data_IF_061270679799
#
_entry.id   IF_061270679799
#
_cell.length_a   1.000
_cell.length_b   1.000
_cell.length_c   1.000
_cell.angle_alpha   90.00
_cell.angle_beta   90.00
_cell.angle_gamma   90.00
#
_symmetry.space_group_name_H-M   'P 1'
#
loop_
_entity.id
_entity.type
_entity.pdbx_description
1 polymer ?
#
# COMPACT_ATOMS: atom_id res chain seq x y z
N UNK A 1 -10.18 55.77 -6.77
CA UNK A 1 -8.84 55.08 -6.92
C UNK A 1 -9.81 53.96 -7.31
N UNK A 2 -9.55 53.36 -8.40
CA UNK A 2 -9.72 51.99 -8.85
C UNK A 2 -8.37 50.85 -8.56
N UNK A 3 -9.07 50.05 -7.30
CA UNK A 3 -8.13 48.76 -7.48
C UNK A 3 -8.51 47.82 -8.87
N UNK A 4 -7.65 47.72 -9.23
CA UNK A 4 -7.75 46.54 -10.41
C UNK A 4 -7.40 45.30 -9.71
N UNK A 5 -8.86 44.75 -9.70
CA UNK A 5 -8.69 43.24 -9.82
C UNK A 5 -8.27 42.65 -10.62
N UNK A 6 -6.94 41.88 -10.43
CA UNK A 6 -6.33 40.87 -11.13
C UNK A 6 -7.06 40.13 -11.26
N UNK A 7 -7.47 39.85 -12.38
CA UNK A 7 -8.32 38.75 -12.52
C UNK A 7 -7.98 37.53 -12.69
N UNK A 8 -8.38 37.04 -11.36
CA UNK A 8 -7.76 35.35 -10.82
C UNK A 8 -8.23 34.28 -11.73
N UNK A 9 -7.00 33.78 -12.50
CA UNK A 9 -7.85 32.62 -13.50
C UNK A 9 -8.18 31.41 -12.79
N UNK A 10 -9.01 31.40 -12.86
CA UNK A 10 -9.37 30.12 -12.34
C UNK A 10 -9.70 28.99 -13.17
N UNK A 11 -8.79 27.97 -12.87
CA UNK A 11 -8.33 26.52 -13.72
C UNK A 11 -9.90 25.82 -13.98
N UNK A 12 -9.90 25.32 -15.01
CA UNK A 12 -10.87 24.16 -14.81
C UNK A 12 -9.83 23.22 -15.33
N UNK A 13 -9.90 21.70 -15.03
CA UNK A 13 -8.85 20.22 -15.69
C UNK A 13 -8.76 20.48 -17.43
N UNK A 14 -10.12 21.12 -18.13
CA UNK A 14 -10.16 21.07 -19.94
C UNK A 14 -9.02 22.36 -19.99
N UNK A 15 -9.06 23.52 -19.32
CA UNK A 15 -8.12 24.29 -19.72
C UNK A 15 -6.86 24.83 -19.13
N UNK A 16 -6.65 23.63 -17.94
CA UNK A 16 -5.47 23.82 -17.52
C UNK A 16 -4.61 23.41 -18.87
N UNK A 17 -3.08 23.90 -19.28
CA UNK A 17 -2.82 23.38 -20.20
C UNK A 17 -1.42 22.15 -20.22
N UNK A 18 -1.27 21.92 -21.69
CA UNK A 18 -1.04 20.13 -21.46
C UNK A 18 0.44 20.23 -21.74
N UNK A 19 1.46 19.35 -20.66
CA UNK A 19 2.85 19.57 -20.76
C UNK A 19 3.20 19.03 -21.88
N UNK A 20 2.55 17.80 -22.62
CA UNK A 20 2.84 17.25 -23.83
C UNK A 20 2.25 17.80 -25.34
N UNK A 21 1.05 18.58 -24.96
CA UNK A 21 0.42 19.50 -25.74
C UNK A 21 0.87 20.34 -26.80
N UNK A 22 0.03 21.13 -27.46
CA UNK A 22 0.52 22.14 -28.30
C UNK A 22 0.22 23.39 -27.15
N UNK A 23 -0.23 23.40 -26.16
CA UNK A 23 -0.40 24.27 -25.17
C UNK A 23 0.56 24.50 -24.50
N UNK A 24 2.08 23.64 -24.26
CA UNK A 24 3.09 23.66 -23.39
C UNK A 24 3.83 25.02 -23.27
N UNK A 25 3.36 25.84 -24.38
CA UNK A 25 4.14 27.11 -23.84
C UNK A 25 3.52 27.77 -22.85
N UNK A 26 2.11 27.44 -22.02
CA UNK A 26 1.41 28.28 -21.20
C UNK A 26 2.13 27.81 -19.84
N UNK A 27 2.96 26.90 -20.18
CA UNK A 27 3.27 26.21 -18.77
C UNK A 27 4.46 26.88 -17.96
N UNK A 28 5.00 27.55 -18.77
CA UNK A 28 5.91 28.00 -18.01
C UNK A 28 6.54 29.57 -19.30
N UNK A 29 7.03 30.24 -18.77
CA UNK A 29 7.94 31.31 -19.36
C UNK A 29 9.03 31.33 -19.99
N UNK A 30 9.79 30.54 -19.34
CA UNK A 30 11.23 29.94 -19.98
C UNK A 30 11.01 28.29 -20.27
N UNK A 31 11.41 27.81 -21.49
CA UNK A 31 11.24 26.30 -21.84
C UNK A 31 12.63 26.02 -21.80
N UNK A 32 12.82 24.69 -21.65
CA UNK A 32 13.75 24.06 -21.52
C UNK A 32 14.29 23.96 -23.17
N UNK A 33 15.68 23.79 -23.57
CA UNK A 33 15.85 23.84 -24.73
C UNK A 33 15.34 22.51 -25.41
N UNK A 34 14.86 21.41 -24.79
CA UNK A 34 14.13 20.11 -25.50
C UNK A 34 13.15 20.55 -24.27
N UNK A 35 11.86 20.63 -25.31
CA UNK A 35 10.50 20.70 -24.65
C UNK A 35 9.93 19.28 -24.42
N UNK A 36 10.35 18.46 -24.73
CA UNK A 36 10.36 16.60 -24.41
C UNK A 36 10.83 16.47 -22.64
N UNK A 37 11.89 17.34 -22.22
CA UNK A 37 12.26 17.40 -20.63
C UNK A 37 11.58 18.38 -19.95
N UNK A 38 10.04 18.84 -20.57
CA UNK A 38 9.17 19.77 -19.18
C UNK A 38 8.55 18.88 -18.24
N UNK A 39 8.52 19.17 -17.00
CA UNK A 39 7.66 18.40 -15.96
C UNK A 39 7.47 19.18 -15.24
N UNK A 40 7.26 20.50 -15.25
CA UNK A 40 6.85 21.69 -14.56
C UNK A 40 5.59 22.44 -15.57
N UNK A 41 4.13 22.61 -15.08
CA UNK A 41 3.30 23.76 -15.45
C UNK A 41 3.03 24.51 -14.70
N UNK A 42 2.96 25.90 -14.61
CA UNK A 42 2.75 26.71 -13.95
C UNK A 42 2.51 28.12 -14.81
N UNK A 43 0.77 28.14 -14.59
CA UNK A 43 0.72 28.59 -15.90
C UNK A 43 0.56 30.42 -15.12
N UNK A 44 0.26 30.18 -14.46
CA UNK A 44 0.17 31.38 -13.44
C UNK A 44 1.17 31.87 -12.40
N UNK A 45 2.36 31.31 -12.94
CA UNK A 45 4.04 31.70 -12.25
C UNK A 45 3.84 32.14 -11.03
N UNK A 46 3.48 31.35 -10.47
CA UNK A 46 4.06 31.14 -9.09
C UNK A 46 5.43 30.85 -8.26
N UNK A 47 5.82 29.72 -9.06
CA UNK A 47 7.61 29.89 -9.05
C UNK A 47 8.24 31.21 -10.53
N UNK A 48 9.18 31.67 -9.93
CA UNK A 48 9.90 32.07 -10.61
C UNK A 48 11.21 31.79 -11.41
N UNK A 49 11.14 31.93 -12.61
CA UNK A 49 12.12 31.15 -13.85
C UNK A 49 13.20 30.05 -13.13
N UNK A 50 13.70 30.81 -12.17
CA UNK A 50 14.94 30.07 -11.77
C UNK A 50 14.56 28.91 -11.20
N UNK A 51 13.50 29.01 -10.02
CA UNK A 51 12.92 27.69 -9.34
C UNK A 51 12.19 27.40 -9.92
N UNK A 52 11.71 27.08 -10.97
CA UNK A 52 11.00 26.26 -12.24
C UNK A 52 12.03 25.58 -12.89
N UNK A 53 13.46 26.45 -13.42
CA UNK A 53 14.26 25.60 -13.83
C UNK A 53 15.34 24.45 -12.92
N UNK A 54 15.36 24.98 -11.51
CA UNK A 54 15.89 24.27 -10.93
C UNK A 54 15.39 22.81 -10.66
N UNK A 55 14.05 22.98 -10.43
CA UNK A 55 12.90 22.14 -9.70
C UNK A 55 12.75 21.16 -11.28
N UNK A 56 12.58 21.36 -12.58
CA UNK A 56 12.82 20.94 -13.72
C UNK A 56 14.38 20.07 -14.11
N UNK A 57 15.26 20.59 -13.62
CA UNK A 57 16.22 19.54 -13.21
C UNK A 57 16.10 18.61 -12.58
N UNK A 58 15.50 18.89 -11.19
CA UNK A 58 15.83 17.70 -10.13
C UNK A 58 14.60 16.50 -10.58
N UNK A 59 13.58 17.13 -11.05
CA UNK A 59 12.56 15.93 -11.77
C UNK A 59 13.14 15.55 -12.74
N UNK A 60 13.66 15.89 -13.61
CA UNK A 60 14.80 15.31 -14.68
C UNK A 60 16.06 14.11 -14.05
N UNK A 61 16.17 14.49 -13.10
CA UNK A 61 17.70 13.65 -12.62
C UNK A 61 16.68 12.71 -12.14
N UNK A 62 15.82 12.44 -11.12
CA UNK A 62 14.88 11.82 -10.58
C UNK A 62 14.33 10.79 -11.57
N UNK A 63 14.09 11.45 -13.19
CA UNK A 63 13.56 10.32 -13.94
C UNK A 63 14.54 9.30 -14.64
N UNK A 64 15.73 9.92 -14.49
CA UNK A 64 16.84 9.47 -14.92
C UNK A 64 17.47 8.35 -13.71
N UNK A 65 17.69 8.81 -12.55
CA UNK A 65 17.94 8.10 -11.38
C UNK A 65 16.91 7.44 -10.93
N UNK A 66 15.90 6.92 -11.22
CA UNK A 66 15.15 6.10 -10.84
C UNK A 66 15.33 5.01 -11.74
N UNK A 67 14.73 3.21 -11.18
CA UNK A 67 14.10 2.34 -12.14
C UNK A 67 13.52 2.49 -13.33
N UNK A 68 13.61 1.69 -14.34
CA UNK A 68 12.50 1.31 -15.01
C UNK A 68 11.68 -0.11 -14.78
N UNK A 69 10.45 -0.12 -14.28
CA UNK A 69 9.82 -1.27 -14.05
C UNK A 69 8.66 -1.32 -15.40
N UNK A 70 8.91 -0.99 -16.15
CA UNK A 70 7.95 -1.34 -17.40
C UNK A 70 8.24 -2.27 -17.83
N UNK A 71 7.67 -3.20 -18.88
CA UNK A 71 7.64 -4.68 -18.95
C UNK A 71 8.25 -4.41 -20.28
N UNK A 72 7.77 -3.38 -21.27
CA UNK A 72 8.76 -3.45 -22.39
C UNK A 72 10.00 -2.35 -22.72
N UNK A 73 10.94 -2.57 -22.51
CA UNK A 73 12.39 -1.41 -22.62
C UNK A 73 11.86 -0.43 -23.41
N UNK A 74 11.16 -0.50 -24.24
CA UNK A 74 11.20 1.01 -25.57
C UNK A 74 10.55 2.15 -24.22
N UNK A 75 9.73 1.38 -23.16
CA UNK A 75 8.71 2.50 -22.77
C UNK A 75 9.82 3.17 -21.87
N UNK A 76 10.58 2.74 -21.66
CA UNK A 76 11.97 3.31 -20.55
C UNK A 76 12.37 4.22 -21.20
N UNK A 77 12.64 4.44 -22.52
CA UNK A 77 13.45 5.20 -23.50
C UNK A 77 12.42 6.58 -24.18
N UNK A 78 13.21 7.62 -24.09
CA UNK A 78 13.06 8.86 -24.57
C UNK A 78 14.12 9.28 -25.58
N UNK A 79 13.63 9.25 -26.76
CA UNK A 79 14.04 10.06 -28.31
C UNK A 79 13.80 9.02 -29.28
N UNK A 80 14.22 9.02 -30.47
CA UNK A 80 14.51 7.44 -32.01
C UNK A 80 15.61 7.39 -31.62
N UNK A 81 15.10 6.19 -32.09
CA UNK A 81 16.71 4.67 -31.52
C UNK A 81 17.69 5.33 -32.64
N UNK A 82 18.67 4.77 -32.31
CA UNK A 82 20.17 5.12 -33.12
C UNK A 82 20.14 6.65 -33.71
N UNK A 83 19.82 7.84 -33.08
CA UNK A 83 20.27 9.25 -33.15
C UNK A 83 20.89 9.65 -32.12
N UNK A 84 21.65 9.02 -30.63
CA UNK A 84 22.53 9.74 -29.73
C UNK A 84 21.75 10.43 -29.06
N UNK A 85 20.48 10.68 -29.23
CA UNK A 85 19.22 11.23 -28.46
C UNK A 85 18.65 10.27 -27.22
N UNK A 86 18.77 9.06 -27.57
CA UNK A 86 17.99 8.56 -26.52
C UNK A 86 18.22 8.23 -24.80
N UNK A 87 17.72 8.96 -24.24
CA UNK A 87 17.53 8.96 -22.72
C UNK A 87 16.51 7.91 -22.29
N UNK A 88 17.29 6.94 -21.45
CA UNK A 88 16.70 6.26 -20.61
C UNK A 88 16.31 6.76 -19.37
N UNK A 89 14.65 6.42 -18.90
CA UNK A 89 14.25 6.71 -17.80
C UNK A 89 12.95 5.81 -17.00
N UNK A 90 13.02 5.82 -15.68
CA UNK A 90 11.84 5.05 -15.28
C UNK A 90 11.34 5.91 -14.12
N UNK A 91 10.58 6.66 -13.30
CA UNK A 91 9.31 6.90 -13.15
C UNK A 91 9.58 8.36 -13.02
N UNK A 92 8.10 9.03 -13.99
CA UNK A 92 8.31 10.42 -14.61
C UNK A 92 7.50 11.23 -13.66
N UNK A 93 8.06 12.01 -12.72
CA UNK A 93 7.48 13.08 -11.54
C UNK A 93 6.91 14.03 -12.74
N UNK A 94 5.47 14.51 -12.32
CA UNK A 94 5.25 16.27 -13.15
C UNK A 94 4.94 17.07 -12.08
N UNK A 95 4.87 18.16 -12.60
CA UNK A 95 3.93 19.35 -11.13
C UNK A 95 3.36 20.37 -12.16
N UNK A 96 1.85 19.83 -11.40
CA UNK A 96 1.08 20.88 -11.99
C UNK A 96 0.66 21.82 -10.92
N UNK A 97 0.91 23.36 -11.10
CA UNK A 97 0.71 24.28 -10.54
C UNK A 97 -0.81 25.34 -10.42
N UNK A 98 -1.59 25.84 -9.73
CA UNK A 98 -2.56 26.63 -9.98
C UNK A 98 -2.53 27.52 -8.75
N UNK A 99 -2.64 28.88 -9.12
CA UNK A 99 -3.10 29.92 -8.25
C UNK A 99 -4.64 29.29 -7.48
N UNK A 100 -5.66 29.18 -8.75
CA UNK A 100 -6.89 28.54 -8.53
C UNK A 100 -7.90 27.58 -9.15
N UNK A 101 -8.29 26.71 -8.52
CA UNK A 101 -9.33 26.01 -9.93
C UNK A 101 -10.80 26.40 -9.25
N UNK A 102 -11.74 26.44 -10.74
CA UNK A 102 -12.97 26.81 -10.80
C UNK A 102 -13.86 25.58 -9.87
N UNK A 103 -14.47 26.11 -8.80
CA UNK A 103 -15.06 26.04 -7.65
C UNK A 103 -16.85 26.13 -7.89
N UNK A 104 -17.71 25.22 -7.69
CA UNK A 104 -19.05 25.26 -7.66
C UNK A 104 -19.40 25.55 -6.06
N UNK A 105 -18.93 25.95 -4.99
CA UNK A 105 -18.97 25.52 -3.66
C UNK A 105 -18.29 27.12 -3.01
N UNK A 106 -18.50 27.88 -2.36
CA UNK A 106 -18.26 29.25 -2.11
C UNK A 106 -17.41 28.91 -0.98
N UNK A 107 -17.66 27.81 -0.40
CA UNK A 107 -16.61 27.32 1.38
C UNK A 107 -16.88 26.16 1.50
N UNK A 108 -15.92 25.33 0.54
CA UNK A 108 -15.77 23.97 0.73
C UNK A 108 -15.12 23.33 1.92
N UNK A 109 -15.72 22.03 2.21
CA UNK A 109 -14.89 21.41 3.44
C UNK A 109 -13.71 20.82 2.83
N UNK A 110 -12.80 20.03 3.47
CA UNK A 110 -11.26 19.58 3.30
C UNK A 110 -11.65 18.19 2.27
N UNK A 111 -12.67 17.48 2.39
CA UNK A 111 -13.12 16.31 1.75
C UNK A 111 -13.46 16.71 -0.04
N UNK A 112 -13.72 17.99 0.28
CA UNK A 112 -14.43 18.83 -1.47
C UNK A 112 -13.15 19.04 -2.21
N UNK A 113 -12.33 19.49 -1.39
CA UNK A 113 -11.19 20.20 -2.25
C UNK A 113 -10.52 19.13 -2.25
N UNK A 114 -9.84 17.74 -1.52
CA UNK A 114 -9.60 16.50 -2.13
C UNK A 114 -9.82 16.06 -2.99
N UNK A 115 -11.54 16.03 -3.27
CA UNK A 115 -12.16 14.62 -4.14
C UNK A 115 -11.89 15.75 -5.22
N UNK A 116 -12.10 17.10 -5.29
CA UNK A 116 -11.36 18.07 -6.47
C UNK A 116 -10.44 18.25 -7.16
N UNK A 117 -9.18 18.11 -6.42
CA UNK A 117 -7.83 17.81 -6.44
C UNK A 117 -7.47 16.78 -7.07
N UNK A 118 -8.16 15.28 -6.56
CA UNK A 118 -7.75 14.40 -7.03
C UNK A 118 -8.63 14.78 -7.95
N UNK A 119 -9.91 14.83 -8.53
CA UNK A 119 -10.34 14.57 -9.83
C UNK A 119 -10.02 15.57 -10.75
N UNK A 120 -8.90 16.59 -10.70
CA UNK A 120 -8.24 17.46 -11.35
C UNK A 120 -7.32 16.63 -11.92
N UNK A 121 -6.27 16.23 -10.92
CA UNK A 121 -5.06 15.20 -10.82
C UNK A 121 -5.33 14.13 -12.39
N UNK A 122 -6.45 13.24 -11.90
CA UNK A 122 -7.40 11.77 -12.79
C UNK A 122 -7.30 11.98 -14.15
N UNK A 123 -7.65 13.69 -14.36
CA UNK A 123 -8.21 14.67 -15.67
C UNK A 123 -6.55 14.77 -16.25
N UNK A 124 -5.59 15.02 -16.02
CA UNK A 124 -4.48 15.46 -16.02
C UNK A 124 -3.78 14.23 -16.70
N UNK A 125 -3.84 13.29 -15.94
CA UNK A 125 -2.94 12.12 -15.90
C UNK A 125 -3.33 11.63 -17.29
N UNK A 126 -5.07 11.71 -17.84
CA UNK A 126 -5.57 10.56 -19.50
C UNK A 126 -4.68 11.86 -20.33
N UNK A 127 -4.99 12.83 -20.05
CA UNK A 127 -4.53 13.95 -21.50
C UNK A 127 -2.81 14.48 -21.30
N UNK A 128 -2.03 14.23 -20.14
CA UNK A 128 -0.63 14.58 -20.37
C UNK A 128 -0.08 13.17 -20.61
N UNK A 129 -0.62 11.85 -20.71
CA UNK A 129 0.06 10.92 -20.73
C UNK A 129 1.29 10.67 -20.40
N UNK A 130 1.40 10.95 -19.29
CA UNK A 130 2.54 10.81 -18.56
C UNK A 130 3.03 9.24 -18.30
N UNK A 131 4.43 9.08 -18.61
CA UNK A 131 4.87 7.79 -18.62
C UNK A 131 4.26 6.82 -19.34
N UNK A 132 4.76 5.35 -19.14
CA UNK A 132 4.07 4.51 -21.25
C UNK A 132 3.80 3.14 -20.10
N UNK A 133 3.99 3.12 -19.01
CA UNK A 133 3.09 1.75 -18.32
C UNK A 133 2.84 2.16 -16.86
N UNK A 134 2.23 3.14 -16.41
CA UNK A 134 1.61 3.92 -15.08
C UNK A 134 2.59 3.88 -14.17
N UNK A 135 3.95 4.21 -14.85
CA UNK A 135 5.37 5.03 -14.07
C UNK A 135 5.17 6.15 -13.86
N UNK A 136 4.23 6.90 -14.07
CA UNK A 136 4.05 8.36 -13.61
C UNK A 136 3.34 8.99 -12.17
N UNK A 137 3.72 10.12 -11.76
CA UNK A 137 3.63 10.71 -10.37
C UNK A 137 2.95 12.21 -10.56
N UNK A 138 2.06 12.51 -10.21
CA UNK A 138 1.30 13.75 -10.89
C UNK A 138 1.84 14.75 -9.42
N UNK A 139 1.91 15.60 -9.24
CA UNK A 139 2.27 16.47 -7.76
C UNK A 139 1.76 17.90 -7.97
N UNK A 140 0.46 18.30 -7.67
CA UNK A 140 -0.72 18.98 -7.78
C UNK A 140 -0.12 19.90 -6.78
N UNK A 141 -0.12 21.59 -6.69
CA UNK A 141 -0.30 22.30 -5.92
C UNK A 141 -1.52 23.23 -6.28
N UNK A 142 -2.10 23.64 -5.27
CA UNK A 142 -3.53 24.40 -4.98
C UNK A 142 -2.79 25.69 -4.12
N UNK A 143 -2.32 26.94 -4.77
CA UNK A 143 -2.13 27.92 -4.01
C UNK A 143 -3.12 28.83 -3.13
N UNK A 144 -4.37 28.56 -3.23
CA UNK A 144 -5.41 29.14 -2.93
C UNK A 144 -5.69 28.70 -1.76
N UNK A 145 -5.67 27.21 -1.60
CA UNK A 145 -5.88 26.44 -0.78
C UNK A 145 -4.96 26.18 0.57
N UNK A 146 -3.78 26.30 0.20
CA UNK A 146 -2.93 26.10 0.68
C UNK A 146 -2.23 24.45 0.24
N UNK A 147 -2.92 23.90 -0.69
CA UNK A 147 -3.33 22.29 -0.61
C UNK A 147 -2.18 21.49 -1.52
N UNK A 148 -1.77 20.62 -1.21
CA UNK A 148 -0.75 19.62 -2.42
C UNK A 148 -1.11 18.34 -2.60
N UNK A 149 -1.35 17.43 -3.73
CA UNK A 149 -1.68 16.22 -3.85
C UNK A 149 -0.66 15.73 -4.71
N UNK A 150 -0.36 14.63 -4.14
CA UNK A 150 0.75 13.48 -4.88
C UNK A 150 -0.39 12.44 -5.43
N UNK A 151 -0.27 12.38 -6.62
CA UNK A 151 -1.12 11.52 -7.72
C UNK A 151 -0.54 10.66 -8.39
N UNK A 152 -0.19 9.03 -7.56
CA UNK A 152 0.47 8.08 -8.39
C UNK A 152 -0.12 7.49 -9.56
N UNK A 153 0.52 6.83 -10.71
CA UNK A 153 -0.35 6.45 -11.44
C UNK A 153 -0.52 4.68 -10.98
N UNK A 154 -1.17 3.59 -11.30
CA UNK A 154 -1.00 2.56 -11.39
C UNK A 154 0.12 1.37 -10.71
N UNK A 155 1.15 2.09 -11.55
CA UNK A 155 2.51 0.82 -11.25
C UNK A 155 3.52 1.92 -10.19
N UNK A 156 3.76 3.51 -9.97
CA UNK A 156 3.74 4.09 -9.12
C UNK A 156 3.34 4.19 -7.69
N UNK A 157 2.26 4.11 -7.46
CA UNK A 157 1.48 3.47 -6.38
C UNK A 157 1.39 2.89 -5.83
N UNK A 158 2.11 1.57 -6.25
CA UNK A 158 3.14 0.85 -5.28
C UNK A 158 4.32 0.87 -4.54
N UNK A 159 5.02 2.02 -4.68
CA UNK A 159 5.90 2.32 -4.58
C UNK A 159 5.97 3.95 -3.62
N UNK A 160 4.90 4.60 -4.05
CA UNK A 160 4.48 5.88 -3.44
C UNK A 160 3.10 5.43 -2.80
N UNK A 161 2.32 5.08 -1.77
CA UNK A 161 1.13 4.58 -1.22
C UNK A 161 0.78 5.66 -0.77
N UNK A 162 -0.77 5.43 0.16
CA UNK A 162 -1.42 6.60 0.95
C UNK A 162 -0.35 6.50 1.97
N UNK A 163 0.21 6.12 2.95
CA UNK A 163 1.15 5.78 3.81
C UNK A 163 2.09 6.98 3.58
N UNK A 164 2.74 6.42 2.43
CA UNK A 164 3.73 7.41 1.93
C UNK A 164 3.19 8.70 1.31
N UNK A 165 2.22 9.12 0.95
CA UNK A 165 1.82 10.24 0.58
C UNK A 165 2.15 11.23 1.64
N UNK A 166 1.28 10.45 3.14
CA UNK A 166 0.77 11.26 3.93
C UNK A 166 2.17 11.54 4.80
N UNK A 167 3.26 10.68 4.49
CA UNK A 167 4.25 11.41 5.66
C UNK A 167 4.89 12.05 4.68
N UNK A 168 4.73 12.15 3.57
CA UNK A 168 5.83 13.24 2.77
C UNK A 168 5.19 14.16 3.10
N UNK A 169 3.41 14.55 3.02
CA UNK A 169 2.74 16.04 3.19
C UNK A 169 3.23 16.45 4.22
N UNK A 170 3.30 15.80 5.42
CA UNK A 170 3.29 15.92 6.78
C UNK A 170 4.49 16.60 6.89
N UNK A 171 5.83 16.18 6.82
CA UNK A 171 7.02 16.74 6.77
C UNK A 171 7.30 18.41 5.91
N UNK A 172 6.36 18.93 4.66
CA UNK A 172 6.40 20.04 4.23
C UNK A 172 5.25 20.97 4.41
N UNK A 173 4.31 20.44 5.39
CA UNK A 173 2.76 21.33 5.42
C UNK A 173 3.41 22.22 6.02
N UNK A 174 4.55 22.91 6.73
CA UNK A 174 5.02 24.09 7.13
C UNK A 174 5.42 25.09 6.17
N UNK A 175 6.24 24.32 5.21
CA UNK A 175 6.49 25.12 4.08
C UNK A 175 5.41 25.26 3.27
N UNK A 176 4.40 24.57 2.92
CA UNK A 176 3.04 24.61 1.92
C UNK A 176 1.88 25.94 2.77
N UNK A 177 2.14 25.95 4.35
CA UNK A 177 1.63 26.91 5.00
C UNK A 177 2.21 28.15 4.96
N UNK A 178 3.27 28.66 4.66
CA UNK A 178 4.38 29.80 4.87
C UNK A 178 4.29 29.61 3.05
N UNK A 179 3.37 29.87 2.48
CA UNK A 179 3.49 29.40 0.99
C UNK A 179 5.49 29.65 0.22
N UNK A 180 5.68 28.57 0.61
CA UNK A 180 7.50 28.36 0.36
C UNK A 180 7.27 27.34 -0.77
N UNK A 181 6.32 27.60 -1.85
CA UNK A 181 6.26 26.47 -3.21
C UNK A 181 7.68 26.08 -3.63
N UNK A 182 8.48 26.41 -3.80
CA UNK A 182 10.15 25.98 -4.40
C UNK A 182 10.74 24.91 -3.40
N UNK A 183 10.86 25.40 -1.89
CA UNK A 183 11.52 24.22 -0.99
C UNK A 183 10.06 23.18 -0.51
N UNK A 184 8.88 23.27 -0.47
CA UNK A 184 8.21 22.54 -0.40
C UNK A 184 8.41 21.47 -1.30
N UNK A 185 8.29 22.03 -2.77
CA UNK A 185 8.44 20.98 -4.08
C UNK A 185 9.92 20.62 -4.25
N UNK A 186 10.78 21.14 -4.05
CA UNK A 186 12.28 20.18 -3.64
C UNK A 186 12.46 19.51 -2.92
N UNK A 187 11.73 19.55 -1.48
CA UNK A 187 11.48 18.76 -0.87
C UNK A 187 10.75 17.40 -0.87
N UNK A 188 9.74 17.39 -1.46
CA UNK A 188 9.08 16.81 -2.13
C UNK A 188 9.76 15.43 -3.49
N UNK A 189 9.95 15.98 -4.16
CA UNK A 189 10.58 15.39 -5.18
C UNK A 189 12.08 14.51 -4.47
N UNK A 190 12.68 15.16 -3.60
CA UNK A 190 14.11 14.24 -2.61
C UNK A 190 13.50 13.37 -2.27
N UNK A 191 12.14 12.87 -1.96
CA UNK A 191 11.69 12.21 -0.70
C UNK A 191 10.79 11.38 -2.29
N UNK A 192 9.86 11.73 -3.30
CA UNK A 192 9.69 10.81 -4.59
C UNK A 192 11.02 10.14 -4.87
N UNK A 193 11.93 10.49 -5.03
CA UNK A 193 13.21 10.33 -5.60
C UNK A 193 14.00 9.12 -4.42
N UNK A 194 13.29 8.61 -2.99
CA UNK A 194 13.90 7.55 -2.77
C UNK A 194 12.88 7.00 -2.46
N UNK A 195 11.24 6.90 -2.18
CA UNK A 195 10.90 5.97 -2.05
C UNK A 195 10.67 5.36 -3.45
N UNK A 196 10.47 5.89 -4.96
CA UNK A 196 10.90 5.29 -6.43
C UNK A 196 11.85 4.65 -6.91
N UNK A 197 12.90 4.81 -5.79
CA UNK A 197 14.42 3.59 -5.42
C UNK A 197 13.95 2.45 -4.79
N UNK A 198 12.85 2.48 -4.16
CA UNK A 198 12.89 1.54 -2.93
C UNK A 198 12.26 0.14 -3.61
N UNK A 199 12.18 -1.11 -2.10
CA UNK A 199 11.39 -1.65 -2.76
C UNK A 199 9.98 -1.47 -2.90
N UNK A 200 9.37 -1.72 -3.70
CA UNK A 200 7.63 -1.95 -3.79
C UNK A 200 7.17 -2.53 -2.34
N UNK A 201 5.97 -1.62 -2.15
CA UNK A 201 5.41 -1.90 -1.01
C UNK A 201 4.39 -3.40 -1.33
N UNK A 202 4.96 -4.29 -0.64
CA UNK A 202 3.07 -5.36 -0.91
C UNK A 202 4.31 -6.40 -1.36
N UNK A 203 5.31 -6.85 -1.33
CA UNK A 203 6.46 -8.05 -1.48
C UNK A 203 6.81 -8.58 -0.15
N UNK A 204 5.95 -8.55 0.56
CA UNK A 204 5.78 -9.21 2.24
C UNK A 204 5.04 -10.78 1.24
N UNK A 205 5.53 -11.48 0.37
CA UNK A 205 5.27 -12.83 -0.31
C UNK A 205 4.29 -13.65 0.78
N UNK A 206 2.67 -13.18 0.93
CA UNK A 206 1.77 -13.35 1.40
C UNK A 206 2.20 -15.24 1.87
N UNK A 207 2.76 -15.61 0.82
CA UNK A 207 3.37 -17.38 0.67
C UNK A 207 4.79 -16.98 1.70
N UNK A 208 5.26 -15.99 2.01
CA UNK A 208 6.62 -16.09 3.22
C UNK A 208 5.73 -16.06 4.40
N UNK A 209 4.68 -15.31 4.15
CA UNK A 209 4.43 -14.66 5.79
C UNK A 209 3.42 -15.48 6.42
N UNK A 210 3.04 -16.41 5.70
CA UNK A 210 1.93 -17.88 5.79
C UNK A 210 3.25 -18.75 5.85
N UNK A 211 4.70 -18.71 5.40
CA UNK A 211 5.21 -20.00 5.65
C UNK A 211 6.03 -19.82 7.18
N UNK A 212 6.17 -18.81 7.39
CA UNK A 212 6.56 -18.29 8.91
C UNK A 212 5.80 -18.46 9.86
N UNK A 213 4.26 -18.33 9.58
CA UNK A 213 3.06 -18.35 10.16
C UNK A 213 3.12 -20.18 10.35
N UNK A 214 2.91 -21.00 9.15
CA UNK A 214 2.96 -22.40 9.67
C UNK A 214 4.47 -23.04 10.01
N UNK A 215 5.20 -22.29 9.99
CA UNK A 215 6.87 -23.30 10.84
C UNK A 215 6.68 -22.93 12.29
N UNK A 216 6.14 -21.35 12.48
CA UNK A 216 6.25 -21.13 13.72
C UNK A 216 4.92 -21.95 14.77
N UNK A 217 4.14 -22.46 13.77
CA UNK A 217 3.09 -23.19 14.40
C UNK A 217 3.83 -24.88 14.82
N UNK A 218 4.06 -25.29 13.47
CA UNK A 218 4.62 -26.13 13.08
C UNK A 218 5.68 -26.73 14.45
N UNK A 219 6.86 -25.65 15.26
CA UNK A 219 7.83 -25.81 16.02
C UNK A 219 6.61 -25.28 17.34
N UNK A 220 6.20 -24.75 17.27
CA UNK A 220 5.11 -24.71 18.94
C UNK A 220 4.31 -26.10 19.14
N UNK A 221 3.93 -26.66 17.88
CA UNK A 221 3.03 -28.13 18.22
C UNK A 221 4.04 -29.51 18.51
N UNK A 222 5.52 -29.02 17.97
CA UNK A 222 6.42 -29.95 18.20
C UNK A 222 7.34 -30.26 19.88
N UNK A 223 7.24 -28.62 20.06
CA UNK A 223 7.95 -28.66 21.69
C UNK A 223 6.27 -28.65 22.13
N UNK A 224 5.14 -28.55 22.47
CA UNK A 224 4.53 -28.65 23.01
C UNK A 224 3.91 -30.40 23.05
N UNK A 225 4.01 -30.98 22.32
CA UNK A 225 3.86 -32.43 21.74
C UNK A 225 5.46 -33.36 22.83
N UNK A 226 6.21 -32.37 22.23
CA UNK A 226 7.55 -33.37 23.44
C UNK A 226 7.58 -32.88 24.80
N UNK A 227 7.44 -31.75 25.33
CA UNK A 227 7.11 -32.09 26.60
C UNK A 227 5.96 -32.39 27.48
N UNK A 228 4.74 -32.73 26.47
CA UNK A 228 3.59 -33.33 27.62
C UNK A 228 4.08 -34.68 27.03
N UNK A 229 5.20 -35.72 26.27
CA UNK A 229 5.82 -36.71 26.26
C UNK A 229 6.72 -36.90 27.35
N UNK A 230 8.05 -36.10 27.26
CA UNK A 230 8.72 -35.43 28.73
C UNK A 230 7.89 -35.81 29.79
N UNK A 231 6.88 -34.97 30.25
CA UNK A 231 5.90 -35.24 31.27
C UNK A 231 5.31 -36.51 31.59
N UNK A 232 4.96 -36.99 30.54
CA UNK A 232 4.48 -38.25 30.77
C UNK A 232 5.61 -39.55 31.29
N UNK A 233 6.98 -39.64 30.44
CA UNK A 233 7.71 -40.39 30.60
C UNK A 233 8.37 -40.02 32.32
N UNK A 234 8.59 -38.65 32.51
CA UNK A 234 9.31 -38.85 33.97
C UNK A 234 8.31 -38.46 34.78
N UNK A 235 6.87 -37.98 35.05
CA UNK A 235 5.57 -38.82 36.00
C UNK A 235 5.44 -39.77 35.80
N UNK A 236 5.23 -40.61 34.88
CA UNK A 236 5.02 -41.72 35.13
C UNK A 236 5.97 -42.80 34.94
N UNK A 237 7.45 -42.27 35.78
CA UNK A 237 7.89 -42.73 36.07
C UNK A 237 7.95 -42.82 37.86
N UNK A 238 7.66 -41.82 37.91
CA UNK A 238 7.69 -41.30 39.66
C UNK A 238 6.18 -41.73 39.86
N UNK A 239 5.73 -42.90 39.49
CA UNK A 239 4.45 -43.86 39.75
C UNK A 239 5.24 -45.44 40.35
N UNK A 240 6.23 -45.22 40.95
CA UNK A 240 6.83 -45.99 41.72
C UNK A 240 6.96 -46.62 43.18
N UNK A 241 6.54 -44.94 43.73
CA UNK A 241 6.30 -44.78 45.45
C UNK A 241 5.50 -43.88 45.99
N UNK A 242 4.58 -44.39 46.66
CA UNK A 242 3.59 -44.06 47.44
C UNK A 242 2.45 -44.05 46.46
N UNK A 243 1.69 -45.18 46.67
CA UNK A 243 -0.15 -45.53 46.77
C UNK A 243 -0.69 -44.67 47.92
N UNK A 244 -1.47 -43.29 47.63
CA UNK A 244 -1.92 -43.76 49.23
C UNK A 244 -3.01 -44.01 49.30
N UNK A 245 -3.73 -44.70 50.20
CA UNK A 245 -4.41 -46.10 50.69
C UNK A 245 -6.41 -45.93 50.74
N UNK A 246 -6.69 -44.78 50.04
CA UNK A 246 -8.16 -44.62 50.04
C UNK A 246 -8.77 -45.17 48.63
N UNK A 247 -7.69 -45.06 47.49
CA UNK A 247 -8.38 -45.76 46.08
C UNK A 247 -8.19 -47.02 45.67
N UNK A 248 -7.93 -48.06 46.99
CA UNK A 248 -8.42 -49.38 46.51
C UNK A 248 -9.21 -50.30 46.91
N UNK A 249 -10.00 -48.84 47.61
CA UNK A 249 -11.56 -49.97 48.33
C UNK A 249 -12.51 -49.64 46.89
N UNK A 250 -12.37 -48.10 46.09
CA UNK A 250 -13.08 -47.75 44.95
C UNK A 250 -12.91 -48.82 43.72
N UNK A 251 -11.18 -48.98 43.53
CA UNK A 251 -11.59 -50.00 42.40
C UNK A 251 -12.13 -51.82 42.93
N UNK A 252 -12.56 -52.08 43.98
CA UNK A 252 -12.79 -53.34 44.58
C UNK A 252 -14.29 -53.08 44.70
N UNK A 253 -14.97 -52.14 44.85
CA UNK A 253 -16.55 -52.00 44.66
C UNK A 253 -17.16 -52.26 43.28
N UNK A 254 -16.00 -51.61 41.86
CA UNK A 254 -16.21 -51.77 40.77
C UNK A 254 -16.20 -52.89 40.40
N UNK A 255 -15.21 -53.79 40.71
CA UNK A 255 -15.31 -55.09 40.36
C UNK A 255 -16.22 -56.47 40.88
N UNK A 256 -16.71 -55.59 41.80
CA UNK A 256 -17.84 -56.23 42.80
C UNK A 256 -18.92 -56.36 41.69
N UNK A 257 -19.56 -55.47 41.79
CA UNK A 257 -20.29 -54.70 40.33
C UNK A 257 -20.57 -55.31 39.55
N UNK A 258 -19.49 -55.67 38.61
CA UNK A 258 -19.00 -55.99 37.19
C UNK A 258 -19.56 -57.55 37.35
N UNK A 259 -18.91 -58.06 38.32
CA UNK A 259 -19.26 -60.16 38.65
C UNK A 259 -20.73 -60.00 38.79
N UNK A 260 -21.69 -59.39 39.38
CA UNK A 260 -22.96 -59.34 39.92
C UNK A 260 -23.95 -59.36 38.52
N UNK A 261 -22.99 -58.44 37.60
CA UNK A 261 -23.78 -57.92 36.08
C UNK A 261 -23.66 -59.23 35.43
N UNK A 262 -21.95 -59.72 35.06
CA UNK A 262 -22.02 -60.81 34.56
C UNK A 262 -23.06 -62.14 35.05
N UNK A 263 -23.40 -62.24 35.90
CA UNK A 263 -23.92 -63.08 36.16
C UNK A 263 -25.18 -63.41 36.46
N UNK A 264 -25.77 -61.97 36.60
CA UNK A 264 -27.05 -61.78 36.04
C UNK A 264 -27.18 -62.29 34.63
N UNK A 265 -26.35 -61.80 33.37
CA UNK A 265 -26.79 -62.10 32.65
C UNK A 265 -26.78 -63.82 31.90
N UNK A 266 -25.92 -64.82 32.22
CA UNK A 266 -26.01 -65.79 32.21
C UNK A 266 -27.15 -66.66 32.64
N UNK A 267 -27.74 -66.75 33.53
CA UNK A 267 -28.82 -66.80 34.42
C UNK A 267 -30.15 -66.27 33.32
N UNK A 268 -30.21 -64.96 32.70
CA UNK A 268 -31.19 -64.70 31.54
C UNK A 268 -30.99 -65.78 30.04
N UNK A 269 -29.98 -66.00 30.17
CA UNK A 269 -29.60 -66.81 28.42
C UNK A 269 -29.61 -68.53 28.65
N UNK A 270 -30.05 -69.13 29.75
CA UNK A 270 -30.36 -70.23 29.88
C UNK A 270 -31.69 -69.97 30.09
N UNK A 271 -32.51 -69.04 30.65
CA UNK A 271 -34.25 -68.84 30.81
C UNK A 271 -34.83 -69.49 28.99
N UNK A 272 -33.92 -68.17 28.22
CA UNK A 272 -34.16 -68.55 26.96
C UNK A 272 -33.69 -69.47 26.46
N UNK A 273 -33.46 -70.37 26.54
CA UNK A 273 -32.66 -71.17 25.86
C UNK A 273 -33.51 -72.49 26.24
N UNK A 274 -34.16 -72.41 27.21
CA UNK A 274 -35.41 -73.37 28.18
C UNK A 274 -36.66 -73.38 27.45
N UNK A 275 -37.08 -71.74 27.24
CA UNK A 275 -38.08 -71.94 26.38
C UNK A 275 -38.14 -72.02 24.83
N UNK A 276 -37.16 -72.23 23.96
CA UNK A 276 -36.69 -72.66 23.21
C UNK A 276 -36.72 -73.91 22.59
N UNK A 277 -36.33 -74.82 23.77
CA UNK A 277 -36.47 -76.26 23.57
C UNK A 277 -37.65 -76.96 24.08
N UNK A 278 -38.82 -76.62 24.72
CA UNK A 278 -40.26 -77.13 24.60
C UNK A 278 -41.26 -75.98 23.78
N UNK A 279 -41.15 -76.10 22.79
CA UNK A 279 -41.96 -75.39 21.65
C UNK A 279 -43.40 -75.36 21.57
N UNK A 280 -44.06 -73.90 21.90
CA UNK A 280 -44.99 -73.34 21.49
C UNK A 280 -45.16 -72.68 20.66
N UNK A 281 -45.66 -72.33 20.21
CA UNK A 281 -46.20 -71.31 18.69
C UNK A 281 -46.57 -69.75 19.68
#
# INVERSE_FOLDING_TARGET
MLVSAASQSQWTSGQFPDLRGPTVSQCAAVLPRNRQHMYICDPDRILNNSQAMSLNRQLRDLAVGTPCHCQRRSQCTTGISGTGTEGFHGFVVSVAIVQNLQMQVHSPSEAQLTERAESFCRALEGRWALGDCGNSVIVFVWEHYKKMIIWPARLAEKYVTVEERKNILSKVNELIQADQWYLALSQVIAELLRELNGEEQGKVDTGTLSLLVAVGLAVLLTLLITCCVCAFRCCGNLRREHRPRPIRRAVERVDSLRETVLKGRSQLRRLKILAFAFGVI
#
